data_IF_184035255049
#
_entry.id   IF_184035255049
#
_cell.length_a   1.000
_cell.length_b   1.000
_cell.length_c   1.000
_cell.angle_alpha   90.00
_cell.angle_beta   90.00
_cell.angle_gamma   90.00
#
_symmetry.space_group_name_H-M   'P 1'
#
loop_
_entity.id
_entity.type
_entity.pdbx_description
1 polymer ?
#
# COMPACT_ATOMS: atom_id res chain seq x y z
N UNK A 1 -14.49 -10.02 10.70
CA UNK A 1 -14.07 -8.69 10.70
C UNK A 1 -13.05 -8.03 9.69
N UNK A 2 -13.33 -7.85 8.42
CA UNK A 2 -12.67 -7.63 7.43
C UNK A 2 -11.55 -6.44 7.56
N UNK A 3 -10.22 -6.39 7.46
CA UNK A 3 -9.16 -5.25 7.69
C UNK A 3 -9.14 -4.57 6.76
N UNK A 4 -8.88 -3.27 6.54
CA UNK A 4 -9.04 -2.33 5.27
C UNK A 4 -7.49 -1.51 5.21
N UNK A 5 -6.76 -1.71 4.81
CA UNK A 5 -5.09 -0.82 5.15
C UNK A 5 -4.61 -0.31 3.74
N UNK A 6 -3.92 0.71 4.19
CA UNK A 6 -3.39 1.71 2.53
C UNK A 6 -2.60 2.10 2.84
N UNK A 7 -1.41 1.91 1.97
CA UNK A 7 0.37 1.87 2.23
C UNK A 7 0.93 2.46 1.19
N UNK A 8 1.28 3.50 1.14
CA UNK A 8 2.61 4.39 0.48
C UNK A 8 3.78 4.60 0.63
N UNK A 9 3.69 5.04 2.31
CA UNK A 9 4.82 5.50 3.30
C UNK A 9 5.53 3.83 3.51
N UNK A 10 5.02 2.63 3.23
CA UNK A 10 5.55 1.71 4.44
C UNK A 10 5.23 0.65 3.38
N UNK A 11 5.94 -0.56 3.62
CA UNK A 11 5.40 -1.94 3.14
C UNK A 11 4.63 -2.67 3.34
N UNK A 12 3.41 -2.61 2.85
CA UNK A 12 2.52 -3.46 3.14
C UNK A 12 2.80 -5.07 3.84
N UNK A 13 4.09 -5.69 3.39
CA UNK A 13 4.16 -6.73 2.89
C UNK A 13 4.97 -6.69 4.77
N UNK A 14 4.93 -5.97 5.48
CA UNK A 14 6.16 -5.95 6.85
C UNK A 14 5.03 -5.34 8.12
N UNK A 15 4.08 -4.54 7.73
CA UNK A 15 3.09 -3.90 8.50
C UNK A 15 1.55 -4.48 8.09
N UNK A 16 1.04 -4.87 7.25
CA UNK A 16 0.04 -4.91 6.95
C UNK A 16 -0.32 -6.30 6.85
N UNK A 17 -1.76 -6.01 7.01
CA UNK A 17 -2.45 -7.12 7.70
C UNK A 17 -2.13 -8.91 7.27
N UNK A 18 -1.66 -9.82 8.31
CA UNK A 18 -0.87 -11.02 7.82
C UNK A 18 -2.29 -11.82 6.89
N UNK A 19 -3.42 -12.16 7.07
CA UNK A 19 -4.20 -12.90 6.26
C UNK A 19 -5.14 -11.97 5.42
N UNK A 20 -5.55 -10.70 5.68
CA UNK A 20 -6.27 -9.92 4.70
C UNK A 20 -5.17 -8.98 3.63
N UNK A 21 -4.21 -8.98 3.20
CA UNK A 21 -3.40 -8.32 1.92
C UNK A 21 -4.06 -8.43 0.91
N UNK A 22 -5.24 -9.05 0.62
CA UNK A 22 -5.65 -9.22 -0.75
C UNK A 22 -7.12 -7.82 -0.69
N UNK A 23 -7.27 -7.24 0.86
CA UNK A 23 -7.78 -6.13 0.87
C UNK A 23 -6.95 -5.06 1.36
N UNK A 24 -6.03 -4.76 0.91
CA UNK A 24 -4.95 -3.69 1.03
C UNK A 24 -4.82 -3.35 -0.05
N UNK A 25 -4.95 -1.42 -0.41
CA UNK A 25 -4.02 -0.58 -1.35
C UNK A 25 -2.68 -0.29 -1.08
N UNK A 26 -1.63 -1.36 -1.87
CA UNK A 26 -0.84 -0.98 -1.98
C UNK A 26 0.48 0.00 -3.02
N UNK A 27 0.97 0.84 -2.73
CA UNK A 27 1.57 1.57 -4.08
C UNK A 27 2.96 2.03 -3.05
N UNK A 28 3.43 1.17 -1.98
CA UNK A 28 4.70 1.25 -1.46
C UNK A 28 6.01 1.23 -2.76
N UNK A 29 5.82 0.02 -3.79
CA UNK A 29 6.75 0.33 -3.95
C UNK A 29 6.81 0.98 -5.44
N UNK A 30 5.57 1.67 -6.15
CA UNK A 30 5.76 2.61 -7.26
C UNK A 30 6.13 4.41 -6.20
N UNK A 31 5.95 4.30 -5.00
CA UNK A 31 6.35 5.57 -3.99
C UNK A 31 7.66 5.59 -3.75
N UNK A 32 8.21 4.17 -3.73
CA UNK A 32 10.28 4.05 -3.58
C UNK A 32 10.40 3.98 -4.79
N UNK A 33 9.75 3.90 -5.80
CA UNK A 33 9.97 4.39 -7.43
C UNK A 33 10.38 5.92 -7.85
N UNK A 34 9.36 6.09 -7.32
CA UNK A 34 8.84 7.64 -7.62
C UNK A 34 9.71 8.97 -6.87
N UNK A 35 9.88 8.57 -5.70
CA UNK A 35 10.20 9.49 -4.31
C UNK A 35 12.05 9.18 -3.91
N UNK A 36 12.05 7.93 -3.94
CA UNK A 36 13.37 7.49 -3.72
C UNK A 36 14.15 7.03 -4.87
N UNK A 37 13.61 6.55 -6.00
CA UNK A 37 14.51 6.09 -7.12
C UNK A 37 14.78 4.93 -7.00
N UNK A 38 14.40 3.82 -5.91
CA UNK A 38 14.76 2.64 -5.78
C UNK A 38 13.96 1.88 -6.54
N UNK A 39 14.57 0.40 -7.39
CA UNK A 39 13.63 -0.88 -7.56
C UNK A 39 13.46 -1.64 -6.23
N UNK A 40 12.35 -2.56 -6.75
CA UNK A 40 12.26 -3.55 -5.27
C UNK A 40 13.12 -4.27 -4.88
N UNK A 41 14.15 -4.64 -5.79
CA UNK A 41 15.33 -5.03 -5.26
C UNK A 41 16.52 -4.43 -4.55
N UNK A 42 16.35 -3.41 -4.55
CA UNK A 42 17.14 -2.26 -3.77
C UNK A 42 16.79 -1.82 -2.49
N UNK A 43 15.46 -2.25 -1.94
CA UNK A 43 15.02 -1.77 -1.37
C UNK A 43 14.88 -2.55 0.58
N UNK A 44 16.07 -1.56 1.20
CA UNK A 44 16.15 -2.35 2.31
C UNK A 44 15.15 -2.52 3.34
N UNK A 45 15.36 -3.29 4.55
CA UNK A 45 13.89 -3.40 5.16
C UNK A 45 13.85 -2.18 6.11
N UNK A 46 12.81 -2.25 6.53
CA UNK A 46 12.61 -0.59 6.96
C UNK A 46 12.50 0.59 6.44
N UNK A 47 12.90 0.40 4.86
CA UNK A 47 12.69 1.81 4.04
C UNK A 47 11.26 2.13 4.45
N UNK A 48 11.05 3.25 4.59
CA UNK A 48 10.41 4.50 4.21
C UNK A 48 10.14 5.78 3.31
N UNK A 49 8.92 5.73 2.94
CA UNK A 49 9.12 6.80 1.75
C UNK A 49 8.30 8.44 2.67
N UNK A 50 9.69 9.11 3.10
CA UNK A 50 9.27 10.66 3.96
C UNK A 50 8.93 11.59 2.62
N UNK A 51 7.66 11.24 1.92
CA UNK A 51 7.59 12.28 1.26
C UNK A 51 5.42 12.39 1.46
N UNK A 52 5.02 13.39 1.94
CA UNK A 52 3.74 13.81 1.66
C UNK A 52 2.83 13.24 0.63
N UNK A 53 3.61 13.46 -0.68
CA UNK A 53 3.11 13.14 -1.80
C UNK A 53 2.81 11.56 -2.15
N UNK A 54 3.53 10.93 -1.51
CA UNK A 54 3.33 9.32 -1.34
C UNK A 54 1.91 8.43 -1.31
N UNK A 55 1.11 9.19 -0.12
CA UNK A 55 -0.18 8.48 -0.27
C UNK A 55 -1.13 9.48 -1.47
N UNK A 56 -0.51 10.90 -2.20
CA UNK A 56 -1.04 10.80 -3.46
C UNK A 56 -1.56 9.82 -4.92
N UNK A 57 -0.25 9.31 -4.26
CA UNK A 57 -0.48 7.75 -5.71
C UNK A 57 -1.45 7.03 -5.25
N UNK A 58 -1.98 6.71 -4.78
CA UNK A 58 -3.87 6.09 -4.09
C UNK A 58 -4.73 7.00 -4.55
N UNK A 59 -5.19 6.65 -5.37
CA UNK A 59 -6.54 7.04 -6.13
C UNK A 59 -7.97 6.52 -4.81
N UNK A 60 -8.78 7.59 -5.23
CA UNK A 60 -10.19 7.24 -4.32
C UNK A 60 -10.87 6.20 -5.56
N UNK A 61 -10.96 6.26 -6.28
CA UNK A 61 -10.84 4.95 -7.06
C UNK A 61 -10.62 3.56 -6.91
N UNK A 62 -9.37 3.39 -6.43
CA UNK A 62 -8.52 2.34 -6.15
C UNK A 62 -9.39 2.05 -5.00
N UNK A 63 -9.39 3.26 -3.87
CA UNK A 63 -10.18 2.22 -2.37
C UNK A 63 -11.27 2.29 -2.56
N UNK A 64 -12.40 3.24 -3.08
CA UNK A 64 -13.92 2.50 -3.17
C UNK A 64 -13.64 0.85 -3.88
N UNK A 65 -12.93 0.69 -5.00
CA UNK A 65 -12.53 -0.67 -5.41
C UNK A 65 -12.51 -1.30 -4.52
N UNK A 66 -11.26 -1.30 -3.70
CA UNK A 66 -10.90 -2.30 -2.98
C UNK A 66 -12.00 -2.40 -1.35
N UNK A 67 -12.87 -1.72 -1.30
CA UNK A 67 -13.72 -1.49 -0.38
C UNK A 67 -14.84 -1.96 -0.44
N UNK A 68 -15.48 -2.16 -1.86
CA UNK A 68 -16.71 -2.87 -2.30
C UNK A 68 -16.03 -4.47 -2.41
N UNK A 69 -14.78 -5.12 -2.89
CA UNK A 69 -14.73 -6.07 -2.49
C UNK A 69 -14.68 -6.64 -1.55
N UNK A 70 -14.06 -5.85 -0.27
CA UNK A 70 -14.14 -6.40 0.61
C UNK A 70 -15.94 -6.93 1.54
N UNK A 71 -16.16 -5.72 1.13
CA UNK A 71 -18.34 -6.25 1.29
C UNK A 71 -18.81 -6.94 0.70
N UNK A 72 -18.52 -7.25 -0.80
CA UNK A 72 -19.09 -8.39 -1.31
C UNK A 72 -19.24 -9.77 -1.03
N UNK A 73 -18.05 -9.67 -0.40
CA UNK A 73 -16.82 -10.91 -0.51
C UNK A 73 -17.52 -11.71 0.89
N UNK A 74 -18.20 -11.44 1.66
CA UNK A 74 -18.65 -11.75 2.62
C UNK A 74 -20.66 -12.26 2.92
#
# INVERSE_FOLDING_TARGET
MNFFEIYAVASSRLSGPYLNQQYTVDQFENATKTFLKLNAEQIKWRTRVHNRKAMSLISTAQVKHQIKKALTNN
#
